data_IF_523616826325
#
_entry.id   IF_523616826325
#
_cell.length_a   1.000
_cell.length_b   1.000
_cell.length_c   1.000
_cell.angle_alpha   90.00
_cell.angle_beta   90.00
_cell.angle_gamma   90.00
#
_symmetry.space_group_name_H-M   'P 1'
#
loop_
_entity.id
_entity.type
_entity.pdbx_description
1 polymer ?
#
# COMPACT_ATOMS: atom_id res chain seq x y z
N UNK A 1 5.10 15.66 -26.48
CA UNK A 1 5.54 13.81 -25.78
C UNK A 1 5.61 13.65 -24.44
N UNK A 2 4.36 13.00 -23.72
CA UNK A 2 5.08 12.62 -22.35
C UNK A 2 6.03 11.59 -22.30
N UNK A 3 7.24 12.01 -21.70
CA UNK A 3 7.64 10.87 -21.32
C UNK A 3 7.75 10.66 -20.04
N UNK A 4 7.00 9.18 -19.81
CA UNK A 4 6.62 8.64 -18.87
C UNK A 4 8.14 8.32 -17.91
N UNK A 5 8.09 8.57 -16.30
CA UNK A 5 9.27 8.39 -15.83
C UNK A 5 10.01 7.35 -15.72
N UNK A 6 9.70 6.40 -15.61
CA UNK A 6 10.59 5.04 -16.00
C UNK A 6 10.84 5.10 -17.37
N UNK A 7 10.75 6.00 -18.42
CA UNK A 7 11.63 5.95 -19.45
C UNK A 7 12.78 7.25 -19.56
N UNK A 8 12.90 7.92 -18.53
CA UNK A 8 13.52 8.81 -18.46
C UNK A 8 14.44 8.02 -17.15
N UNK A 9 14.00 7.45 -16.56
CA UNK A 9 15.22 6.19 -15.44
C UNK A 9 16.11 5.82 -16.34
N UNK A 10 15.72 5.11 -17.34
CA UNK A 10 16.25 4.40 -18.27
C UNK A 10 17.08 4.99 -19.21
N UNK A 11 16.98 6.14 -19.44
CA UNK A 11 17.28 6.51 -20.66
C UNK A 11 18.62 7.29 -19.71
N UNK A 12 18.65 8.02 -18.58
CA UNK A 12 19.82 8.42 -17.62
C UNK A 12 20.78 7.34 -17.17
N UNK A 13 19.94 5.50 -17.09
CA UNK A 13 20.96 4.87 -16.96
C UNK A 13 21.65 4.44 -18.00
N UNK A 14 21.50 4.46 -19.37
CA UNK A 14 21.87 4.15 -20.47
C UNK A 14 23.11 5.70 -20.73
N UNK A 15 22.88 6.34 -20.15
CA UNK A 15 23.62 7.71 -20.29
C UNK A 15 25.03 7.25 -19.51
N UNK A 16 24.52 6.93 -17.98
CA UNK A 16 25.57 6.79 -17.00
C UNK A 16 26.23 5.24 -17.89
N UNK A 17 26.18 4.38 -18.20
CA UNK A 17 26.53 3.52 -18.63
C UNK A 17 27.35 3.55 -19.52
N UNK A 18 27.18 4.31 -20.82
CA UNK A 18 28.06 4.78 -22.27
C UNK A 18 29.16 5.56 -21.26
N UNK A 19 28.76 6.41 -20.66
CA UNK A 19 30.11 6.60 -19.94
C UNK A 19 31.20 6.38 -19.00
N UNK A 20 30.52 5.48 -18.64
CA UNK A 20 30.74 4.33 -17.46
C UNK A 20 31.05 5.21 -16.13
N UNK A 21 29.87 6.12 -16.06
CA UNK A 21 29.41 7.07 -14.65
C UNK A 21 28.24 6.63 -14.01
N UNK A 22 28.51 7.15 -13.60
CA UNK A 22 26.81 6.98 -12.09
C UNK A 22 26.28 7.69 -12.96
N UNK A 23 24.64 7.47 -13.35
CA UNK A 23 23.66 8.48 -13.66
C UNK A 23 23.28 9.50 -12.97
N UNK A 24 22.97 10.57 -13.89
CA UNK A 24 23.77 11.84 -13.48
C UNK A 24 22.19 12.12 -11.99
N UNK A 25 21.01 11.93 -12.41
CA UNK A 25 19.75 11.97 -11.20
C UNK A 25 20.33 11.32 -10.16
N UNK A 26 21.17 9.86 -10.49
CA UNK A 26 21.51 8.93 -8.72
C UNK A 26 22.79 9.97 -8.36
N UNK A 27 23.81 10.79 -9.15
CA UNK A 27 25.06 11.33 -8.90
C UNK A 27 24.42 12.58 -7.54
N UNK A 28 23.65 13.17 -8.29
CA UNK A 28 23.04 14.27 -7.93
C UNK A 28 22.20 14.35 -6.50
N UNK A 29 21.44 12.94 -6.38
CA UNK A 29 21.04 12.12 -4.76
C UNK A 29 21.96 12.29 -4.21
N UNK A 30 23.05 11.43 -4.57
CA UNK A 30 24.29 11.12 -3.63
C UNK A 30 24.89 11.92 -2.99
N UNK A 31 25.32 13.29 -3.75
CA UNK A 31 25.86 14.59 -3.34
C UNK A 31 24.83 15.21 -2.32
N UNK A 32 23.72 15.82 -2.19
CA UNK A 32 22.44 16.06 -1.61
C UNK A 32 22.51 15.05 0.10
N UNK A 33 22.98 13.95 -0.07
CA UNK A 33 22.42 13.32 0.65
C UNK A 33 23.64 12.47 1.32
N UNK A 34 24.58 12.75 1.84
CA UNK A 34 25.63 12.04 2.90
C UNK A 34 25.49 10.73 3.48
N UNK A 35 24.53 10.60 3.72
CA UNK A 35 24.66 9.23 4.14
C UNK A 35 24.19 7.92 3.30
N UNK A 36 24.36 8.54 2.04
CA UNK A 36 24.07 7.75 1.21
C UNK A 36 24.98 6.95 0.72
N UNK A 37 26.77 7.84 1.07
CA UNK A 37 27.82 7.67 0.55
C UNK A 37 28.21 6.31 1.37
N UNK A 38 27.63 6.76 2.63
CA UNK A 38 28.21 6.13 4.18
C UNK A 38 26.88 4.42 3.88
N UNK A 39 26.41 4.62 3.50
CA UNK A 39 25.61 3.31 3.33
C UNK A 39 25.93 2.28 2.47
N UNK A 40 26.25 3.05 0.95
CA UNK A 40 26.77 2.42 -0.20
C UNK A 40 28.58 1.61 0.31
N UNK A 41 28.76 2.71 1.27
CA UNK A 41 30.18 2.07 1.77
C UNK A 41 29.71 1.05 2.78
N UNK A 42 28.84 0.55 3.26
CA UNK A 42 28.92 -0.63 4.16
C UNK A 42 28.59 -1.41 3.30
N UNK A 43 27.76 -1.12 2.20
CA UNK A 43 26.98 -2.59 1.40
C UNK A 43 28.29 -3.15 0.39
N UNK A 44 29.47 -2.15 0.11
CA UNK A 44 30.58 -2.36 -0.49
C UNK A 44 31.59 -3.65 0.41
N UNK A 45 32.16 -2.76 1.64
CA UNK A 45 32.32 -3.57 2.82
C UNK A 45 32.04 -4.93 3.24
N UNK A 46 30.51 -5.43 3.08
CA UNK A 46 29.74 -5.99 3.66
C UNK A 46 29.91 -7.36 2.64
N UNK A 47 30.28 -7.22 1.68
CA UNK A 47 30.56 -8.03 0.45
C UNK A 47 29.13 -8.26 0.65
N UNK A 48 28.06 -7.58 0.18
CA UNK A 48 26.59 -8.04 0.20
C UNK A 48 26.36 -8.86 -1.21
N UNK A 49 25.52 -10.15 -1.50
CA UNK A 49 25.36 -10.22 -3.02
C UNK A 49 24.23 -9.56 -3.53
N UNK A 50 23.85 -10.20 -4.56
CA UNK A 50 22.85 -9.62 -5.30
C UNK A 50 21.01 -9.89 -4.62
N UNK A 51 21.54 -11.01 -3.93
CA UNK A 51 19.66 -11.77 -3.43
C UNK A 51 19.73 -10.78 -2.36
N UNK A 52 20.81 -10.39 -1.36
CA UNK A 52 20.23 -9.51 -0.41
C UNK A 52 20.30 -7.79 -0.70
N UNK A 53 20.84 -7.33 -2.33
CA UNK A 53 20.11 -5.89 -2.78
C UNK A 53 19.00 -6.40 -2.91
N UNK A 54 18.50 -7.40 -3.84
CA UNK A 54 17.01 -6.92 -4.08
C UNK A 54 16.47 -7.08 -2.77
N UNK A 55 16.64 -7.78 -1.69
CA UNK A 55 15.57 -8.14 0.14
C UNK A 55 15.67 -6.53 0.16
N UNK A 56 16.64 -5.72 0.26
CA UNK A 56 16.61 -4.39 0.82
C UNK A 56 16.14 -3.33 -0.02
N UNK A 57 15.83 -3.90 -2.20
CA UNK A 57 15.14 -3.23 -2.60
C UNK A 57 13.80 -3.32 -2.18
N UNK A 58 13.35 -4.72 -2.12
CA UNK A 58 12.12 -5.10 -1.59
C UNK A 58 11.01 -4.76 -0.27
N UNK A 59 12.35 -4.44 0.69
CA UNK A 59 11.93 -3.78 1.76
C UNK A 59 11.49 -2.01 1.73
N UNK A 60 12.42 -1.52 0.78
CA UNK A 60 11.90 -0.24 0.76
C UNK A 60 10.79 -0.24 0.17
N UNK A 61 10.75 -0.76 -1.13
CA UNK A 61 9.25 -0.53 -1.70
C UNK A 61 8.28 -1.37 -0.37
N UNK A 62 8.32 -2.10 0.04
CA UNK A 62 6.87 -2.76 1.16
C UNK A 62 7.28 -1.35 2.26
N UNK A 63 8.11 -0.79 2.81
CA UNK A 63 7.58 0.28 3.75
C UNK A 63 7.19 1.56 2.99
N UNK A 64 7.16 1.55 1.67
CA UNK A 64 6.74 2.81 1.04
C UNK A 64 5.05 2.45 0.86
N UNK A 65 4.57 1.37 0.55
CA UNK A 65 3.84 1.12 0.39
C UNK A 65 2.74 1.47 1.42
N UNK A 66 1.40 1.92 0.83
CA UNK A 66 0.33 2.00 1.89
C UNK A 66 -1.26 1.44 1.73
N UNK A 67 -1.71 1.13 2.71
CA UNK A 67 -3.34 0.81 2.38
C UNK A 67 -4.15 1.34 3.06
N UNK A 68 -5.00 1.66 1.73
CA UNK A 68 -6.77 2.02 2.17
C UNK A 68 -7.94 1.33 1.79
N UNK A 69 -8.35 1.01 3.24
CA UNK A 69 -9.52 0.07 3.75
C UNK A 69 -10.95 1.25 3.11
N UNK A 70 -11.57 0.75 2.84
CA UNK A 70 -12.92 1.39 2.34
C UNK A 70 -13.86 0.62 3.46
N UNK A 71 -14.46 1.48 4.28
CA UNK A 71 -15.20 0.72 5.57
C UNK A 71 -16.58 1.75 5.71
N UNK A 72 -16.74 2.65 4.80
CA UNK A 72 -18.06 3.59 4.77
C UNK A 72 -19.32 2.98 4.65
N UNK A 73 -19.85 1.42 3.92
CA UNK A 73 -20.85 1.08 3.65
C UNK A 73 -22.01 1.19 4.64
N UNK A 74 -23.25 0.55 4.22
CA UNK A 74 -24.32 0.41 5.29
C UNK A 74 -24.19 -0.72 5.50
N UNK A 75 -23.71 -2.14 5.05
CA UNK A 75 -24.28 -3.30 4.87
C UNK A 75 -25.52 -3.78 5.28
N UNK A 76 -26.42 -2.98 4.75
CA UNK A 76 -27.97 -3.08 4.74
C UNK A 76 -28.33 -4.66 3.95
N UNK A 77 -27.62 -5.45 3.61
CA UNK A 77 -27.67 -6.79 2.70
C UNK A 77 -27.81 -7.46 4.11
N UNK A 78 -26.91 -7.69 4.90
CA UNK A 78 -26.94 -8.25 6.01
C UNK A 78 -27.70 -8.06 7.37
N UNK A 79 -28.82 -7.19 7.19
CA UNK A 79 -29.79 -6.84 7.84
C UNK A 79 -29.36 -7.61 9.61
N UNK A 80 -29.77 -8.25 10.29
CA UNK A 80 -29.64 -8.41 11.66
C UNK A 80 -28.22 -8.34 12.43
N UNK A 81 -27.50 -8.49 11.08
CA UNK A 81 -25.99 -8.88 11.74
C UNK A 81 -24.91 -7.53 11.52
N UNK A 82 -25.96 -6.26 10.85
CA UNK A 82 -25.21 -4.79 11.15
C UNK A 82 -25.82 -4.14 11.19
N UNK A 83 -26.92 -4.69 12.03
CA UNK A 83 -27.67 -3.79 13.16
C UNK A 83 -27.28 -2.49 13.85
N UNK A 84 -26.29 -3.40 14.55
CA UNK A 84 -25.52 -2.84 15.82
C UNK A 84 -23.73 -2.73 15.14
N UNK A 85 -23.50 -3.08 14.12
CA UNK A 85 -22.24 -3.49 14.14
C UNK A 85 -21.56 -3.00 12.75
N UNK A 86 -20.69 -2.23 11.70
CA UNK A 86 -20.66 -1.87 10.80
C UNK A 86 -19.86 -3.51 9.88
N UNK A 87 -20.26 -3.90 8.92
CA UNK A 87 -19.63 -5.05 8.14
C UNK A 87 -18.68 -5.72 8.37
N UNK A 88 -17.08 -4.59 8.37
CA UNK A 88 -16.01 -4.89 8.93
C UNK A 88 -15.69 -5.26 9.86
N UNK A 89 -16.79 -5.58 11.25
CA UNK A 89 -16.67 -5.49 12.53
C UNK A 89 -17.10 -6.94 12.77
N UNK A 90 -17.93 -7.76 12.25
CA UNK A 90 -18.45 -9.25 12.00
C UNK A 90 -16.94 -9.88 12.30
N UNK A 91 -17.56 -10.66 13.44
CA UNK A 91 -16.51 -11.56 13.63
C UNK A 91 -16.55 -12.88 12.67
N UNK A 92 -15.43 -13.52 12.52
CA UNK A 92 -15.11 -13.96 11.55
C UNK A 92 -13.89 -15.61 12.37
N UNK A 93 -14.42 -16.35 13.61
CA UNK A 93 -13.78 -16.89 14.20
C UNK A 93 -12.42 -16.47 14.80
N UNK A 94 -13.39 -15.44 15.83
CA UNK A 94 -12.37 -14.77 16.91
C UNK A 94 -11.78 -13.60 16.21
N UNK A 95 -12.14 -13.42 15.11
CA UNK A 95 -11.60 -11.61 14.92
C UNK A 95 -12.45 -11.01 13.50
N UNK A 96 -12.35 -10.19 13.94
CA UNK A 96 -12.87 -9.05 12.90
C UNK A 96 -12.68 -9.42 11.21
N UNK A 97 -13.74 -8.89 10.44
CA UNK A 97 -12.77 -8.88 9.04
C UNK A 97 -11.99 -8.22 8.99
N UNK A 98 -12.21 -6.93 9.37
CA UNK A 98 -11.12 -5.52 9.56
C UNK A 98 -9.42 -6.15 10.06
N UNK A 99 -9.97 -6.77 11.17
CA UNK A 99 -8.35 -7.44 11.91
C UNK A 99 -7.63 -8.36 10.95
N UNK A 100 -8.48 -9.07 10.44
CA UNK A 100 -7.89 -10.05 9.55
C UNK A 100 -6.93 -9.41 8.23
N UNK A 101 -7.82 -8.35 7.65
CA UNK A 101 -7.32 -7.89 6.75
C UNK A 101 -6.09 -6.59 7.40
N UNK A 102 -6.09 -6.37 8.63
CA UNK A 102 -4.69 -5.56 8.84
C UNK A 102 -3.44 -6.44 9.48
N UNK A 103 -4.32 -7.69 9.80
CA UNK A 103 -3.24 -9.06 10.26
C UNK A 103 -2.15 -8.95 8.69
N UNK A 104 -2.72 -9.54 7.48
CA UNK A 104 -2.17 -9.86 6.25
C UNK A 104 -1.56 -8.50 5.76
N UNK A 105 -1.93 -7.06 5.82
CA UNK A 105 -1.17 -6.28 5.58
C UNK A 105 0.04 -5.64 6.50
N UNK A 106 -0.22 -6.09 8.09
CA UNK A 106 1.56 -5.93 8.64
C UNK A 106 2.27 -7.17 8.49
N UNK A 107 2.02 -8.39 8.06
CA UNK A 107 2.26 -9.47 7.78
C UNK A 107 3.54 -9.14 7.09
N UNK A 108 3.32 -8.09 5.64
CA UNK A 108 3.61 -8.17 4.72
C UNK A 108 4.47 -6.41 5.07
N UNK A 109 4.68 -6.32 6.13
CA UNK A 109 5.73 -4.86 6.71
C UNK A 109 4.73 -3.51 6.17
N UNK A 110 3.25 -3.52 5.71
CA UNK A 110 2.39 -2.40 6.15
C UNK A 110 1.78 -2.05 6.89
N UNK A 111 2.81 -1.07 7.87
CA UNK A 111 1.76 -0.48 8.81
C UNK A 111 1.08 1.29 8.63
N UNK A 112 1.51 1.40 7.46
CA UNK A 112 0.40 2.78 7.42
C UNK A 112 -0.47 2.32 6.52
N UNK A 113 -1.51 2.09 7.31
CA UNK A 113 -3.30 1.84 7.16
C UNK A 113 -4.18 2.73 7.24
N UNK A 114 -4.58 3.35 6.39
CA UNK A 114 -5.76 4.15 6.48
C UNK A 114 -7.09 3.53 6.14
N UNK A 115 -7.79 3.95 7.10
CA UNK A 115 -9.64 3.55 6.73
C UNK A 115 -10.48 4.60 6.79
N UNK A 116 -11.03 4.57 5.80
CA UNK A 116 -12.38 5.47 5.46
C UNK A 116 -13.38 5.14 6.29
N UNK A 117 -13.95 5.59 7.07
CA UNK A 117 -15.10 5.21 7.78
C UNK A 117 -16.54 5.80 7.35
N UNK A 118 -17.88 5.36 7.32
CA UNK A 118 -18.95 5.89 7.41
C UNK A 118 -19.84 5.68 8.41
N UNK A 119 -20.73 4.64 8.12
CA UNK A 119 -21.90 3.95 8.78
C UNK A 119 -21.12 3.45 9.59
N UNK A 120 -21.27 4.10 11.49
CA UNK A 120 -21.30 3.26 12.63
C UNK A 120 -19.44 3.75 13.19
N UNK A 121 -19.31 4.91 12.24
CA UNK A 121 -17.38 5.08 12.49
C UNK A 121 -17.06 4.89 13.68
N UNK A 122 -18.28 5.33 14.35
CA UNK A 122 -17.12 5.09 16.10
C UNK A 122 -16.92 3.78 16.26
N UNK A 123 -17.24 2.83 16.08
CA UNK A 123 -17.16 1.57 16.28
C UNK A 123 -15.81 1.20 15.66
N UNK A 124 -15.43 1.70 14.73
CA UNK A 124 -14.33 1.31 14.00
C UNK A 124 -13.21 2.31 14.75
N UNK A 125 -12.61 1.63 15.66
CA UNK A 125 -11.34 2.68 16.71
C UNK A 125 -10.30 1.22 16.75
N UNK A 126 -9.36 1.14 15.77
CA UNK A 126 -8.02 0.79 16.54
C UNK A 126 -6.72 1.26 16.62
N UNK A 127 -6.29 1.14 17.01
CA UNK A 127 -4.42 2.26 17.33
C UNK A 127 -3.80 1.86 16.03
N UNK A 128 -2.71 3.35 15.77
CA UNK A 128 -2.15 3.14 14.74
C UNK A 128 -2.91 2.97 13.18
N UNK A 129 -4.21 3.34 13.58
CA UNK A 129 -4.90 3.66 11.81
C UNK A 129 -4.77 5.28 12.00
N UNK A 130 -4.27 5.55 10.37
CA UNK A 130 -5.62 7.05 9.80
C UNK A 130 -6.78 7.06 9.40
N UNK A 131 -7.49 7.70 10.12
CA UNK A 131 -8.92 7.59 9.31
C UNK A 131 -9.26 9.00 8.84
N UNK A 132 -10.43 8.81 7.90
CA UNK A 132 -11.41 9.78 7.12
C UNK A 132 -12.54 9.13 7.31
N UNK A 133 -13.34 10.09 7.81
CA UNK A 133 -14.84 10.40 8.10
C UNK A 133 -15.43 10.59 6.48
N UNK A 134 -16.17 9.71 5.98
CA UNK A 134 -17.35 9.78 4.77
C UNK A 134 -18.53 10.38 5.59
N UNK A 135 -18.70 11.54 5.32
CA UNK A 135 -20.28 12.11 6.38
C UNK A 135 -21.23 11.92 5.65
N UNK A 136 -21.10 11.45 4.15
CA UNK A 136 -22.02 11.74 2.99
C UNK A 136 -22.33 10.19 2.40
N UNK A 137 -21.74 9.07 2.97
CA UNK A 137 -21.71 7.96 2.61
C UNK A 137 -23.13 7.12 2.23
N UNK A 138 -24.14 7.78 2.95
CA UNK A 138 -26.18 7.80 2.12
C UNK A 138 -26.15 7.81 0.92
N UNK A 139 -25.05 8.43 0.53
CA UNK A 139 -25.89 9.52 -0.59
C UNK A 139 -25.10 9.24 -1.77
N UNK A 140 -23.06 8.70 -1.23
CA UNK A 140 -22.51 8.34 -2.54
C UNK A 140 -22.13 6.90 -2.55
N UNK A 141 -21.11 6.82 -3.42
CA UNK A 141 -21.08 5.79 -4.54
C UNK A 141 -19.72 4.94 -3.86
N UNK A 142 -19.10 4.25 -3.78
CA UNK A 142 -17.56 3.67 -3.27
C UNK A 142 -16.68 4.67 -3.67
N UNK A 143 -16.63 5.13 -5.71
CA UNK A 143 -15.43 6.36 -5.98
C UNK A 143 -15.49 6.98 -5.16
N UNK A 144 -16.64 7.62 -4.60
CA UNK A 144 -16.57 8.60 -3.87
C UNK A 144 -16.41 8.55 -2.60
N UNK A 145 -16.58 7.77 -1.69
CA UNK A 145 -15.84 7.00 -0.78
C UNK A 145 -14.40 7.20 -0.60
N UNK A 146 -13.93 6.97 -1.89
CA UNK A 146 -12.32 6.78 -2.06
C UNK A 146 -11.42 8.03 -1.84
N UNK A 147 -12.01 9.21 -2.53
CA UNK A 147 -11.52 10.41 -2.75
C UNK A 147 -11.38 11.27 -1.26
N UNK A 148 -12.10 10.70 -0.03
CA UNK A 148 -12.54 11.51 1.57
C UNK A 148 -10.65 10.86 2.04
N UNK A 149 -10.20 9.70 1.21
CA UNK A 149 -8.77 9.30 1.18
C UNK A 149 -7.89 9.60 0.29
N UNK A 150 -7.77 10.81 -0.69
CA UNK A 150 -7.37 11.03 -1.79
C UNK A 150 -5.95 11.75 -1.23
N UNK A 151 -5.54 12.17 -0.28
CA UNK A 151 -4.48 12.47 0.77
C UNK A 151 -3.01 11.51 0.96
N UNK A 152 -3.87 10.34 0.46
CA UNK A 152 -2.96 9.10 0.65
C UNK A 152 -2.57 8.55 -0.47
N UNK A 153 -3.56 8.60 -1.45
CA UNK A 153 -3.58 8.12 -2.84
C UNK A 153 -2.43 8.76 -3.43
N UNK A 154 -0.85 8.43 -2.87
CA UNK A 154 0.33 9.22 -3.59
C UNK A 154 1.21 7.94 -3.73
N UNK A 155 2.03 7.60 -4.49
CA UNK A 155 3.11 6.58 -4.81
C UNK A 155 2.00 4.95 -4.61
N UNK A 156 3.11 4.16 -3.75
CA UNK A 156 2.50 2.43 -4.20
C UNK A 156 1.01 2.76 -3.02
N UNK A 157 0.02 2.12 -3.19
CA UNK A 157 -1.35 2.08 -2.61
C UNK A 157 -2.22 1.09 -3.02
N UNK A 158 -2.62 -0.04 -2.28
CA UNK A 158 -3.26 -0.68 -2.00
C UNK A 158 -4.71 -0.49 -1.28
N UNK A 159 -5.61 -0.41 -2.42
CA UNK A 159 -7.41 -0.15 -1.94
C UNK A 159 -7.62 -1.59 -2.11
N UNK A 160 -8.59 -1.23 -0.60
CA UNK A 160 -9.55 -2.68 -0.59
C UNK A 160 -10.57 -2.22 0.20
N UNK A 161 -11.92 -3.26 -0.19
CA UNK A 161 -13.20 -2.84 0.61
C UNK A 161 -12.69 -3.94 2.11
N UNK A 162 -13.64 -2.96 3.02
CA UNK A 162 -13.86 -3.33 4.32
C UNK A 162 -14.30 -5.12 4.40
N UNK A 163 -14.85 -5.46 3.49
CA UNK A 163 -16.08 -6.54 3.43
C UNK A 163 -14.90 -7.95 2.56
N UNK A 164 -14.63 -7.70 2.35
CA UNK A 164 -13.64 -9.14 1.89
C UNK A 164 -12.76 -9.19 2.55
N UNK A 165 -12.33 -10.82 2.68
CA UNK A 165 -11.27 -11.53 3.14
C UNK A 165 -10.07 -12.09 2.38
N UNK A 166 -8.89 -12.38 2.74
CA UNK A 166 -7.79 -12.19 1.97
C UNK A 166 -6.63 -12.48 3.09
N UNK A 167 -5.33 -13.24 2.42
CA UNK A 167 -4.21 -13.26 3.11
C UNK A 167 -3.56 -12.62 2.56
N UNK A 168 -2.00 -12.63 3.54
CA UNK A 168 -0.99 -12.57 3.70
C UNK A 168 -0.41 -12.72 1.96
N UNK A 169 -0.61 -14.07 1.38
CA UNK A 169 0.10 -14.49 0.32
C UNK A 169 -0.34 -13.46 -0.70
N UNK A 170 -1.88 -12.69 -0.95
CA UNK A 170 -2.43 -12.24 -1.48
C UNK A 170 -1.98 -10.73 -1.96
N UNK A 171 -1.60 -9.86 -0.64
CA UNK A 171 -0.96 -8.81 -0.42
C UNK A 171 0.25 -8.73 -0.95
N UNK A 172 1.13 -9.78 -0.27
CA UNK A 172 2.94 -10.55 -1.20
C UNK A 172 2.84 -10.10 -2.72
N UNK A 173 1.94 -10.72 -3.53
CA UNK A 173 1.63 -10.96 -5.02
C UNK A 173 1.41 -9.57 -5.63
N UNK A 174 0.55 -8.93 -4.65
CA UNK A 174 0.67 -7.16 -5.48
C UNK A 174 1.66 -6.31 -5.38
N UNK A 175 2.40 -6.75 -4.07
CA UNK A 175 3.71 -5.81 -3.79
C UNK A 175 4.47 -6.44 -4.87
N UNK A 176 4.98 -7.66 -5.06
CA UNK A 176 5.66 -7.87 -6.48
C UNK A 176 5.30 -8.22 -7.76
N UNK A 177 4.33 -6.92 -8.16
CA UNK A 177 3.80 -6.21 -9.50
C UNK A 177 4.39 -5.49 -9.82
N UNK A 178 5.54 -5.93 -11.12
CA UNK A 178 5.89 -3.99 -12.05
C UNK A 178 4.86 -3.79 -12.46
N UNK A 179 3.53 -3.84 -12.10
CA UNK A 179 2.21 -3.15 -12.87
C UNK A 179 2.21 -1.59 -12.63
N UNK A 180 1.74 -0.89 -13.02
CA UNK A 180 1.16 0.75 -12.94
C UNK A 180 -0.42 0.25 -11.92
N UNK A 181 -0.89 -0.86 -12.47
CA UNK A 181 -2.26 -0.97 -11.78
C UNK A 181 -2.18 -2.43 -11.80
N UNK A 182 -2.57 -3.20 -11.13
CA UNK A 182 -2.80 -4.51 -10.53
C UNK A 182 -4.35 -4.78 -9.80
N UNK A 183 -4.97 -5.58 -10.34
CA UNK A 183 -6.42 -5.84 -9.40
C UNK A 183 -6.47 -7.30 -9.18
N UNK A 184 -6.93 -7.75 -8.22
CA UNK A 184 -6.94 -9.11 -7.52
C UNK A 184 -8.51 -9.21 -7.82
N UNK A 185 -8.50 -10.79 -8.68
CA UNK A 185 -9.68 -11.39 -9.30
C UNK A 185 -9.71 -12.69 -8.37
N UNK A 186 -10.64 -13.14 -8.01
CA UNK A 186 -11.36 -14.39 -7.62
C UNK A 186 -11.52 -15.15 -9.08
N UNK A 187 -10.76 -15.94 -9.67
CA UNK A 187 -10.73 -16.84 -10.65
C UNK A 187 -12.08 -18.38 -10.63
N UNK A 188 -12.16 -18.78 -9.35
CA UNK A 188 -13.07 -19.84 -8.78
C UNK A 188 -14.32 -19.15 -8.14
N UNK A 189 -14.93 -18.00 -8.56
CA UNK A 189 -15.58 -17.81 -7.81
C UNK A 189 -17.28 -17.84 -8.94
#
# INVERSE_FOLDING_TARGET
SIILKADLDLLNDLAGNSKKSIAPDIFDFIEKNPKIVSLLRTIKHSQIGDDEILNIEKKIHESKTKALIVAAGLGSRLKTHTENLPKCMLDFGGKTLLERQLSAYRECGIDNISVIRGHMKNKINYKNLKYFDNNNFEKNNILNSIFYGEKVINGNVIIAYSDILFGSNVVRRLLESDHDISVVVDIDW
#
